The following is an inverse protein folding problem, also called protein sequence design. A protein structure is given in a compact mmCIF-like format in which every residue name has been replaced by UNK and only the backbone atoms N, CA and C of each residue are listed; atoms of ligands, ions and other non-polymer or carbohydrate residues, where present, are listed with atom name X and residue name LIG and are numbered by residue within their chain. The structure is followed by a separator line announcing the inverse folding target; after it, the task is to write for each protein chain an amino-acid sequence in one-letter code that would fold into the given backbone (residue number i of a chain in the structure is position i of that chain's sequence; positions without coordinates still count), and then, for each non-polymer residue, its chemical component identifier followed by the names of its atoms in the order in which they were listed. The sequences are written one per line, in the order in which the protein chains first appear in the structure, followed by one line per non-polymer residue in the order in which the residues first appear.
data_IF_276437384162
#
_entry.id   IF_276437384162
#
_cell.length_a   1.000
_cell.length_b   1.000
_cell.length_c   1.000
_cell.angle_alpha   90.00
_cell.angle_beta   90.00
_cell.angle_gamma   90.00
#
_symmetry.space_group_name_H-M   'P 1'
#
loop_
_entity.id
_entity.type
_entity.pdbx_description
1 polymer ?
#
# COMPACT_ATOMS: atom_id res chain seq x y z
N UNK A 1 14.89 -11.78 -2.58
CA UNK A 1 14.21 -11.10 -3.79
C UNK A 1 13.05 -10.20 -2.90
N UNK A 2 13.17 -9.00 -3.82
CA UNK A 2 12.27 -8.32 -3.30
C UNK A 2 12.10 -7.75 -4.54
N UNK A 3 10.59 -7.22 -5.02
CA UNK A 3 10.18 -6.14 -6.60
C UNK A 3 9.11 -5.39 -5.81
N UNK A 4 9.76 -4.02 -5.95
CA UNK A 4 9.03 -2.54 -6.03
C UNK A 4 8.63 -1.92 -7.15
N UNK A 5 7.60 -1.51 -7.36
CA UNK A 5 6.57 -0.52 -8.04
C UNK A 5 5.92 -0.23 -7.45
N UNK A 6 5.67 1.19 -8.49
CA UNK A 6 5.57 2.55 -7.93
C UNK A 6 4.05 2.83 -8.59
N UNK A 7 2.59 2.74 -8.30
CA UNK A 7 1.89 2.75 -8.88
C UNK A 7 1.06 5.01 -8.80
N UNK A 8 1.43 5.11 -9.89
CA UNK A 8 0.62 6.77 -9.97
C UNK A 8 -0.70 6.83 -10.03
N UNK A 9 -1.65 7.46 -9.45
CA UNK A 9 -3.22 7.37 -9.97
C UNK A 9 -3.69 9.12 -9.84
N UNK A 10 -4.16 9.70 -11.07
CA UNK A 10 -4.19 10.81 -11.53
C UNK A 10 -5.60 10.98 -11.54
N UNK A 11 -5.87 12.07 -11.17
CA UNK A 11 -7.98 12.28 -11.26
C UNK A 11 -7.75 13.95 -11.82
N UNK A 12 -7.71 13.87 -13.26
CA UNK A 12 -7.65 15.37 -13.59
C UNK A 12 -9.19 16.39 -13.30
N UNK A 13 -8.98 17.22 -13.91
CA UNK A 13 -10.18 18.05 -13.59
C UNK A 13 -10.28 19.09 -12.23
N UNK A 14 -11.87 19.30 -12.45
CA UNK A 14 -11.90 20.32 -11.19
C UNK A 14 -12.56 19.19 -10.10
N UNK A 15 -13.10 18.12 -10.19
CA UNK A 15 -12.78 17.65 -8.93
C UNK A 15 -11.99 16.45 -8.59
N UNK A 16 -10.79 16.11 -9.02
CA UNK A 16 -9.84 15.31 -9.04
C UNK A 16 -8.84 15.51 -7.49
N UNK A 17 -9.00 17.03 -7.14
CA UNK A 17 -8.41 17.02 -5.84
C UNK A 17 -9.42 16.46 -4.65
N UNK A 18 -10.51 16.53 -4.60
CA UNK A 18 -11.83 16.28 -3.82
C UNK A 18 -11.71 14.74 -4.07
N UNK A 19 -11.77 13.68 -5.10
CA UNK A 19 -11.90 12.75 -5.70
C UNK A 19 -10.17 11.91 -4.62
N UNK A 20 -9.18 12.44 -4.89
CA UNK A 20 -8.21 12.05 -3.80
C UNK A 20 -8.32 12.15 -2.29
N UNK A 21 -8.56 13.15 -2.05
CA UNK A 21 -9.25 12.91 -0.51
C UNK A 21 -10.34 12.12 -0.33
N UNK A 22 -11.31 12.00 -0.83
CA UNK A 22 -12.24 10.85 -0.93
C UNK A 22 -11.57 9.50 -0.51
N UNK A 23 -10.64 9.23 -1.44
CA UNK A 23 -9.66 8.00 -1.69
C UNK A 23 -9.11 7.68 -0.15
N UNK A 24 -8.38 9.02 -0.17
CA UNK A 24 -7.51 8.33 1.54
C UNK A 24 -8.52 8.56 2.45
N UNK A 25 -9.95 9.35 2.55
CA UNK A 25 -10.88 9.17 3.59
C UNK A 25 -11.21 7.34 3.21
N UNK A 26 -12.04 7.02 2.53
CA UNK A 26 -12.17 5.73 2.40
C UNK A 26 -11.04 4.54 3.04
N UNK A 27 -9.83 4.42 2.14
CA UNK A 27 -8.63 3.73 2.97
C UNK A 27 -8.71 3.60 4.48
N UNK A 28 -8.65 5.26 4.63
CA UNK A 28 -8.75 4.93 6.79
C UNK A 28 -10.10 4.52 7.27
N UNK A 29 -11.18 4.38 6.61
CA UNK A 29 -11.97 3.83 7.04
C UNK A 29 -12.57 2.52 6.65
N UNK A 30 -12.25 2.14 5.63
CA UNK A 30 -12.34 0.22 4.86
C UNK A 30 -11.13 0.03 4.67
N UNK A 31 -9.84 -0.12 5.68
CA UNK A 31 -8.71 -0.50 5.38
C UNK A 31 -8.71 -1.75 4.45
N UNK A 32 -7.88 -2.48 3.44
CA UNK A 32 -7.88 -3.40 3.23
C UNK A 32 -7.64 -4.72 4.07
N UNK A 33 -8.02 -5.39 3.83
CA UNK A 33 -8.19 -6.91 4.77
C UNK A 33 -6.88 -7.90 4.29
N UNK A 34 -6.70 -7.83 2.78
CA UNK A 34 -5.60 -8.31 2.13
C UNK A 34 -5.07 -7.59 0.69
N UNK A 35 -4.05 -8.48 0.18
CA UNK A 35 -3.51 -7.58 -0.78
C UNK A 35 -2.56 -8.52 -1.83
N UNK A 36 -3.47 -8.79 -2.76
CA UNK A 36 -3.07 -10.06 -3.36
C UNK A 36 -3.12 -11.32 -3.34
N UNK A 37 -4.42 -11.45 -2.29
CA UNK A 37 -4.52 -12.83 -1.49
C UNK A 37 -3.98 -12.95 -0.66
N UNK A 38 -2.78 -11.95 -0.05
CA UNK A 38 -1.44 -11.94 1.55
C UNK A 38 -2.74 -11.66 2.73
N UNK A 39 -3.02 -11.91 3.60
CA UNK A 39 -3.49 -11.43 4.47
C UNK A 39 -2.56 -10.44 5.39
N UNK A 40 -3.25 -8.80 5.23
CA UNK A 40 -2.67 -7.58 6.17
C UNK A 40 -2.69 -7.76 7.61
N UNK A 41 -1.87 -7.86 7.86
CA UNK A 41 -1.74 -7.80 9.81
C UNK A 41 -1.23 -6.72 10.64
N UNK A 42 -0.74 -5.75 9.81
CA UNK A 42 -0.10 -4.19 10.63
C UNK A 42 -1.25 -2.97 9.67
N UNK A 43 -1.52 -2.08 9.94
CA UNK A 43 -2.05 -0.83 9.23
C UNK A 43 -2.18 -0.13 9.98
N UNK A 44 -0.68 0.87 9.52
CA UNK A 44 -0.19 2.39 9.78
C UNK A 44 -1.21 3.74 9.10
N UNK A 45 -1.63 4.28 10.11
CA UNK A 45 -1.86 5.72 9.85
C UNK A 45 -0.88 6.62 10.70
N UNK A 46 -0.10 6.82 9.66
CA UNK A 46 0.97 8.31 10.39
C UNK A 46 0.53 9.67 10.05
N UNK A 47 -0.91 10.25 9.77
CA UNK A 47 -1.99 11.15 10.01
C UNK A 47 -2.49 10.88 11.65
N UNK A 48 -3.03 10.01 12.03
CA UNK A 48 -3.18 9.91 13.12
C UNK A 48 -2.10 8.79 14.53
N UNK A 49 -0.74 8.93 13.97
CA UNK A 49 0.32 8.26 14.43
C UNK A 49 -0.17 6.99 15.36
N UNK A 50 -1.28 6.31 14.67
CA UNK A 50 -1.59 5.11 15.24
C UNK A 50 -1.04 4.14 14.20
N UNK A 51 -0.45 2.61 14.63
CA UNK A 51 -0.73 1.46 13.84
C UNK A 51 -2.10 0.16 14.95
N UNK A 52 -2.77 -0.33 13.96
CA UNK A 52 -3.83 -1.45 13.88
C UNK A 52 -3.02 -2.71 14.41
N UNK A 53 -2.99 -3.39 15.28
CA UNK A 53 -2.56 -5.04 14.79
C UNK A 53 -3.74 -6.20 14.69
N UNK A 54 -3.03 -7.07 14.34
CA UNK A 54 -3.68 -8.21 13.64
C UNK A 54 -4.87 -8.62 14.68
N UNK A 55 -4.49 -8.70 16.00
CA UNK A 55 -5.53 -8.84 17.14
C UNK A 55 -6.57 -7.92 17.73
N UNK A 56 -6.23 -6.74 16.79
CA UNK A 56 -7.49 -5.55 17.13
C UNK A 56 -6.59 -4.00 18.02
N UNK A 57 -5.56 -4.73 18.50
CA UNK A 57 -5.03 -3.48 19.21
C UNK A 57 -4.59 -2.86 19.09
N UNK A 58 -4.24 -1.46 19.02
CA UNK A 58 -3.95 -0.54 18.84
C UNK A 58 -2.53 0.55 19.37
N UNK A 59 -1.65 0.35 18.51
CA UNK A 59 -0.25 1.06 19.11
C UNK A 59 -0.25 2.23 18.46
N UNK A 60 0.72 3.63 19.54
CA UNK A 60 1.34 4.32 18.90
C UNK A 60 2.47 5.06 18.11
N UNK A 61 2.51 5.44 16.96
CA UNK A 61 3.64 5.53 16.29
C UNK A 61 4.08 6.51 16.77
N UNK A 62 5.77 6.42 17.22
CA UNK A 62 6.55 7.56 17.68
C UNK A 62 7.29 8.10 16.58
N UNK A 63 6.80 9.19 15.95
CA UNK A 63 7.36 10.15 15.21
C UNK A 63 6.92 11.47 15.54
N UNK A 64 8.18 12.06 15.22
CA UNK A 64 8.21 13.93 15.17
C UNK A 64 6.78 14.61 15.17
N UNK A 65 6.17 14.05 13.86
CA UNK A 65 5.40 15.12 12.95
C UNK A 65 4.72 13.93 12.24
N UNK A 66 3.58 14.32 12.06
CA UNK A 66 2.11 13.87 10.99
C UNK A 66 2.53 13.72 9.94
N UNK A 67 2.23 12.98 8.98
CA UNK A 67 1.94 12.81 7.83
C UNK A 67 1.16 12.54 7.26
N UNK A 68 0.70 12.85 5.93
CA UNK A 68 -1.00 11.93 5.68
C UNK A 68 -0.48 10.43 4.28
N UNK A 69 0.05 9.57 5.15
CA UNK A 69 0.83 8.63 4.77
C UNK A 69 0.14 7.35 5.28
N UNK A 70 -0.61 6.33 4.99
CA UNK A 70 -0.78 4.78 5.24
C UNK A 70 0.10 3.75 4.86
N UNK A 71 0.27 2.73 5.47
CA UNK A 71 1.20 1.52 5.37
C UNK A 71 0.76 0.34 5.79
N UNK A 72 0.06 -0.64 4.71
CA UNK A 72 -0.22 -1.87 5.05
C UNK A 72 0.88 -3.24 4.94
N UNK A 73 1.08 -3.91 5.97
CA UNK A 73 1.77 -5.06 5.56
C UNK A 73 1.30 -6.13 5.95
N UNK A 74 1.67 -7.24 5.20
CA UNK A 74 1.38 -8.60 4.90
C UNK A 74 2.25 -9.27 5.77
N UNK A 75 1.40 -10.71 6.46
CA UNK A 75 2.43 -11.91 7.09
C UNK A 75 3.15 -12.26 5.95
N UNK A 76 3.24 -12.09 4.88
CA UNK A 76 4.75 -12.86 3.73
C UNK A 76 5.49 -11.68 3.35
N UNK A 77 5.57 -10.73 3.58
CA UNK A 77 6.29 -9.40 3.76
C UNK A 77 5.91 -8.70 2.30
N UNK A 78 4.41 -8.63 1.68
CA UNK A 78 4.25 -7.61 1.28
C UNK A 78 3.85 -6.51 1.99
N UNK A 79 3.88 -5.00 1.35
CA UNK A 79 3.48 -3.71 1.81
C UNK A 79 3.11 -3.09 0.68
N UNK A 80 1.95 -2.23 1.31
CA UNK A 80 2.06 -1.10 0.66
C UNK A 80 2.20 0.18 1.14
N UNK A 81 2.32 1.41 0.30
CA UNK A 81 2.37 2.90 1.48
C UNK A 81 1.56 3.90 0.41
N UNK A 82 1.11 4.35 0.58
CA UNK A 82 -0.18 5.27 0.22
C UNK A 82 0.45 6.39 0.09
N UNK A 83 0.37 7.45 -0.39
CA UNK A 83 0.61 8.86 -0.45
C UNK A 83 0.03 9.94 -1.07
N UNK A 84 -1.31 10.69 -1.06
CA UNK A 84 -1.49 11.50 -1.94
C UNK A 84 -0.36 12.77 -2.32
N UNK A 85 -0.24 13.41 -3.44
CA UNK A 85 0.54 14.50 -3.64
C UNK A 85 -0.06 15.75 -3.05
N UNK A 86 0.59 16.85 -2.24
CA UNK A 86 0.46 17.86 -1.78
C UNK A 86 -0.13 18.76 -2.58
N UNK A 87 0.17 19.14 -4.01
CA UNK A 87 0.28 19.96 -4.94
C UNK A 87 -0.53 19.33 -5.90
N UNK A 88 -0.54 18.33 -6.29
CA UNK A 88 -1.19 17.99 -7.79
C UNK A 88 -2.84 16.96 -7.08
N UNK A 89 -3.41 16.52 -8.19
CA UNK A 89 -4.87 15.42 -8.30
C UNK A 89 -4.24 14.40 -8.44
N UNK A 90 -2.89 13.92 -7.66
CA UNK A 90 -2.84 12.65 -7.81
C UNK A 90 -2.23 11.99 -6.41
N UNK A 91 -2.46 10.78 -6.32
CA UNK A 91 -2.19 9.63 -5.28
C UNK A 91 -0.75 8.76 -5.54
N UNK A 92 0.23 8.32 -4.79
CA UNK A 92 1.05 7.33 -5.39
C UNK A 92 0.94 6.03 -4.25
N UNK A 93 0.68 5.06 -4.96
CA UNK A 93 0.90 3.55 -4.32
C UNK A 93 2.72 2.90 -4.46
N UNK A 94 3.11 2.79 -3.54
CA UNK A 94 4.21 1.89 -3.58
C UNK A 94 4.30 0.77 -2.81
N UNK A 95 4.38 -0.33 -3.52
CA UNK A 95 4.13 -1.60 -3.79
C UNK A 95 5.19 -2.75 -3.40
N UNK A 96 5.44 -3.20 -2.37
CA UNK A 96 6.52 -4.03 -2.15
C UNK A 96 6.06 -5.26 -1.92
N UNK A 97 6.50 -6.44 -2.85
CA UNK A 97 6.35 -7.67 -3.12
C UNK A 97 7.63 -8.58 -2.56
N UNK A 98 7.93 -9.51 -1.29
CA UNK A 98 8.82 -10.24 -1.47
C UNK A 98 8.88 -11.58 -1.87
N UNK A 99 10.06 -12.30 -2.43
CA UNK A 99 9.76 -14.17 -2.47
C UNK A 99 11.26 -14.42 -1.81
N UNK A 100 11.28 -15.74 -1.65
CA UNK A 100 12.31 -16.26 -1.31
C UNK A 100 13.46 -17.34 -2.03
N UNK A 101 14.29 -16.15 -2.35
CA UNK A 101 15.45 -16.60 -3.85
C UNK A 101 16.57 -17.87 -3.15
N UNK A 102 16.54 -19.12 -3.41
CA UNK A 102 17.85 -19.87 -2.74
C UNK A 102 18.88 -19.54 -3.66
N UNK A 103 18.87 -19.38 -4.95
CA UNK A 103 19.92 -19.12 -5.94
C UNK A 103 19.31 -18.53 -7.42
N UNK A 104 20.37 -18.28 -7.68
CA UNK A 104 20.10 -16.57 -9.07
C UNK A 104 19.37 -17.72 -10.00
N UNK A 105 19.00 -18.75 -10.16
CA UNK A 105 18.19 -19.54 -11.15
C UNK A 105 16.90 -19.34 -11.06
N UNK A 106 16.74 -18.87 -9.51
CA UNK A 106 15.33 -18.75 -9.40
C UNK A 106 14.67 -17.48 -9.58
N UNK A 107 15.41 -16.19 -10.48
CA UNK A 107 15.05 -15.02 -9.99
C UNK A 107 13.89 -14.59 -11.55
N UNK A 108 14.14 -15.09 -12.63
CA UNK A 108 13.01 -15.00 -13.48
C UNK A 108 11.70 -15.13 -13.00
N UNK A 109 11.53 -16.80 -12.18
CA UNK A 109 10.20 -17.23 -11.73
C UNK A 109 9.55 -15.92 -10.69
N UNK A 110 10.70 -16.24 -9.54
CA UNK A 110 10.29 -14.72 -8.92
C UNK A 110 9.73 -13.71 -9.27
N UNK A 111 10.54 -13.33 -10.41
CA UNK A 111 9.74 -11.91 -11.06
C UNK A 111 8.63 -11.96 -12.05
N UNK A 112 8.38 -12.76 -12.07
CA UNK A 112 7.19 -13.33 -12.86
C UNK A 112 5.78 -13.50 -11.89
N UNK A 113 6.18 -14.34 -10.80
CA UNK A 113 5.15 -13.92 -9.96
C UNK A 113 4.93 -12.92 -8.85
N UNK A 114 6.34 -12.52 -8.72
CA UNK A 114 6.11 -10.67 -7.87
C UNK A 114 5.10 -10.00 -9.05
N UNK A 115 5.24 -9.69 -10.18
CA UNK A 115 4.49 -8.95 -11.37
C UNK A 115 2.95 -9.99 -11.68
N UNK A 116 3.08 -10.29 -11.10
CA UNK A 116 1.54 -11.04 -10.62
C UNK A 116 0.64 -10.86 -9.56
N UNK A 117 1.70 -10.76 -8.58
CA UNK A 117 1.48 -10.13 -7.59
C UNK A 117 1.03 -8.61 -7.44
N UNK A 118 1.91 -8.20 -8.03
CA UNK A 118 1.50 -6.67 -8.34
C UNK A 118 0.28 -6.38 -8.61
N UNK A 119 -0.01 -7.06 -9.80
CA UNK A 119 -1.34 -6.86 -10.50
C UNK A 119 -2.20 -7.12 -10.23
N UNK A 120 -2.45 -8.09 -9.30
CA UNK A 120 -3.80 -8.54 -8.27
C UNK A 120 -3.96 -7.30 -7.47
N UNK A 121 -2.87 -6.70 -6.72
CA UNK A 121 -2.75 -5.99 -5.41
C UNK A 121 -3.77 -4.29 -6.57
N UNK A 122 -3.15 -4.40 -7.51
CA UNK A 122 -3.29 -2.93 -8.26
C UNK A 122 -5.01 -3.36 -8.44
N UNK A 123 -5.57 -4.68 -9.08
CA UNK A 123 -7.13 -5.09 -9.35
C UNK A 123 -7.27 -5.07 -7.96
N UNK A 124 -6.89 -5.38 -7.01
CA UNK A 124 -8.11 -5.48 -5.44
C UNK A 124 -8.46 -4.23 -5.31
N UNK A 125 -6.93 -3.16 -5.24
CA UNK A 125 -6.89 -1.69 -4.74
C UNK A 125 -7.74 -0.53 -6.15
N UNK A 126 -8.52 -1.29 -6.66
CA UNK A 126 -8.87 -0.43 -8.22
C UNK A 126 -8.30 0.76 -8.72
N UNK A 127 -6.76 0.06 -9.05
CA UNK A 127 -5.43 1.35 -9.17
C UNK A 127 -5.26 0.98 -11.23
N UNK A 128 -6.03 0.66 -11.75
CA UNK A 128 -6.16 0.04 -13.00
C UNK A 128 -7.55 1.31 -14.08
#
# INVERSE_FOLDING_TARGET
FSKEVTVNVVRPGKTGADEIKQMMTNFRNNPPKELGGSKVVLWKDFLKLEALHEDGSKTKLDMPATSNVLQWFCNDGTKVSVRPSGTEPKIKFYLEVKGDMKNASEYDALEAKGMEKVNAIKKGLRLD
#
